data_IF_079480373403
#
_entry.id   IF_079480373403
#
_cell.length_a   1.000
_cell.length_b   1.000
_cell.length_c   1.000
_cell.angle_alpha   90.00
_cell.angle_beta   90.00
_cell.angle_gamma   90.00
#
_symmetry.space_group_name_H-M   'P 1'
#
loop_
_entity.id
_entity.type
_entity.pdbx_description
1 polymer ?
#
# COMPACT_ATOMS: atom_id res chain seq x y z
N UNK A 1 50.42 42.58 9.44
CA UNK A 1 49.67 41.54 9.19
C UNK A 1 49.78 40.48 10.69
N UNK A 2 48.89 40.41 11.52
CA UNK A 2 48.98 39.59 12.48
C UNK A 2 47.87 38.91 13.07
N UNK A 3 48.63 37.71 12.75
CA UNK A 3 47.35 36.34 13.55
C UNK A 3 47.81 36.08 14.64
N UNK A 4 46.98 36.28 15.45
CA UNK A 4 46.76 35.99 16.63
C UNK A 4 46.79 34.62 17.11
N UNK A 5 47.83 34.12 17.95
CA UNK A 5 48.18 32.92 18.12
C UNK A 5 47.74 32.97 19.27
N UNK A 6 47.04 32.33 20.47
CA UNK A 6 46.93 32.25 22.26
C UNK A 6 48.25 31.05 22.40
N UNK A 7 49.41 31.08 23.10
CA UNK A 7 49.80 30.23 23.50
C UNK A 7 49.68 29.76 24.85
N UNK A 8 49.31 28.54 25.03
CA UNK A 8 49.08 27.92 25.81
C UNK A 8 50.44 26.38 26.24
N UNK A 9 50.96 26.65 27.10
CA UNK A 9 51.77 26.26 27.45
C UNK A 9 51.81 24.25 27.89
N UNK A 10 51.93 23.69 26.35
CA UNK A 10 52.21 22.28 26.56
C UNK A 10 52.35 22.11 25.06
N UNK A 11 53.42 22.08 24.81
CA UNK A 11 53.69 21.17 23.09
C UNK A 11 53.16 20.10 22.22
N UNK A 12 51.90 20.27 22.67
CA UNK A 12 51.44 19.26 21.33
C UNK A 12 50.10 20.39 20.83
N UNK A 13 50.22 20.94 19.21
CA UNK A 13 49.73 21.78 18.68
C UNK A 13 48.56 20.58 18.34
N UNK A 14 47.53 20.66 18.76
CA UNK A 14 46.23 19.84 18.77
C UNK A 14 45.99 20.27 17.02
N UNK A 15 45.89 19.63 15.97
CA UNK A 15 45.03 20.29 15.04
C UNK A 15 43.88 20.48 15.22
N UNK A 16 43.42 22.08 15.37
CA UNK A 16 42.27 22.22 15.23
C UNK A 16 40.70 21.47 13.79
N UNK A 17 41.54 20.49 13.45
CA UNK A 17 40.24 19.75 12.61
C UNK A 17 40.61 18.56 12.74
N UNK A 18 40.18 18.26 13.44
CA UNK A 18 38.76 16.84 13.78
C UNK A 18 37.68 17.57 12.38
N UNK A 19 37.82 17.80 11.25
CA UNK A 19 36.52 18.00 10.61
C UNK A 19 36.61 16.61 10.09
N UNK A 20 35.28 16.03 10.48
CA UNK A 20 34.19 15.27 10.12
C UNK A 20 35.08 13.93 9.60
N UNK A 21 35.62 12.85 9.79
CA UNK A 21 36.28 11.72 8.92
C UNK A 21 35.76 11.54 7.61
N UNK A 22 34.73 12.00 7.56
CA UNK A 22 34.29 11.79 6.40
C UNK A 22 33.66 12.66 5.45
N UNK A 23 33.42 12.90 4.52
CA UNK A 23 33.82 14.18 3.40
C UNK A 23 31.88 14.56 3.57
N UNK A 24 30.96 13.44 3.62
CA UNK A 24 29.61 13.40 4.22
C UNK A 24 29.02 13.66 5.07
N UNK A 25 29.69 13.91 6.47
CA UNK A 25 29.38 14.43 7.37
C UNK A 25 29.78 16.04 7.93
N UNK A 26 30.81 16.77 6.83
CA UNK A 26 30.92 17.76 6.97
C UNK A 26 30.06 19.13 6.79
N UNK A 27 29.80 20.08 7.73
CA UNK A 27 28.87 21.15 7.95
C UNK A 27 29.29 22.39 7.10
N UNK A 28 29.82 22.00 6.25
CA UNK A 28 30.35 23.59 5.61
C UNK A 28 29.29 23.99 4.67
N UNK A 29 29.84 25.29 3.56
CA UNK A 29 29.03 26.13 2.46
C UNK A 29 28.76 24.83 1.41
N UNK A 30 29.76 24.01 1.06
CA UNK A 30 29.39 22.48 0.48
C UNK A 30 28.09 21.65 0.91
N UNK A 31 27.78 21.56 1.89
CA UNK A 31 26.79 20.85 2.40
C UNK A 31 25.76 21.35 2.55
N UNK A 32 25.45 23.39 2.44
CA UNK A 32 24.40 23.69 2.85
C UNK A 32 22.96 23.41 2.25
N UNK A 33 23.17 22.76 1.29
CA UNK A 33 21.65 22.12 -0.01
C UNK A 33 22.26 20.68 0.63
N UNK A 34 22.81 19.93 1.32
CA UNK A 34 22.74 18.69 1.48
C UNK A 34 22.13 18.63 2.73
N UNK A 35 20.63 18.34 2.24
CA UNK A 35 20.12 17.83 3.54
C UNK A 35 19.58 16.46 3.46
N UNK A 36 20.31 15.84 4.45
CA UNK A 36 20.44 14.66 4.80
C UNK A 36 18.97 13.89 5.88
N UNK A 37 17.90 14.37 5.98
CA UNK A 37 17.37 14.01 7.30
C UNK A 37 17.07 12.55 7.36
N UNK A 38 17.68 12.22 8.64
CA UNK A 38 17.14 11.10 9.42
C UNK A 38 15.96 10.34 9.49
N UNK A 39 15.09 10.76 8.83
CA UNK A 39 13.72 10.72 9.16
C UNK A 39 13.26 9.22 8.23
N UNK A 40 12.45 8.42 9.05
CA UNK A 40 12.07 7.25 8.26
C UNK A 40 11.13 7.21 7.34
N UNK A 41 10.81 6.23 6.78
CA UNK A 41 10.52 6.09 5.23
C UNK A 41 8.74 6.77 5.53
N UNK A 42 8.31 5.93 6.93
CA UNK A 42 6.94 5.96 6.91
C UNK A 42 6.52 7.39 6.83
N UNK A 43 7.62 8.82 7.91
CA UNK A 43 7.09 9.64 8.49
C UNK A 43 6.88 10.75 6.81
N UNK A 44 8.06 10.44 6.08
CA UNK A 44 8.03 10.87 4.76
C UNK A 44 7.13 11.14 3.87
N UNK A 45 6.59 9.82 3.51
CA UNK A 45 5.73 8.90 2.65
C UNK A 45 4.16 9.65 3.05
N UNK A 46 4.01 8.98 3.91
CA UNK A 46 2.79 9.86 4.50
C UNK A 46 2.14 10.86 4.37
N UNK A 47 2.27 12.12 4.26
CA UNK A 47 2.38 13.47 4.19
C UNK A 47 1.95 13.89 2.32
N UNK A 48 3.13 13.07 2.07
CA UNK A 48 2.57 12.94 0.81
C UNK A 48 2.14 12.54 -0.08
N UNK A 49 1.60 11.04 0.65
CA UNK A 49 1.09 10.36 -0.07
C UNK A 49 -0.01 10.36 -0.83
N UNK A 50 -1.36 10.98 -0.36
CA UNK A 50 -2.48 11.59 -1.00
C UNK A 50 -1.91 12.23 -2.43
N UNK A 51 -0.93 13.06 -2.63
CA UNK A 51 -0.45 14.01 -3.34
C UNK A 51 0.21 12.82 -4.83
N UNK A 52 0.85 12.02 -4.21
CA UNK A 52 1.80 10.96 -5.28
C UNK A 52 0.85 10.21 -6.03
N UNK A 53 -0.30 9.69 -5.02
CA UNK A 53 -1.52 8.89 -6.00
C UNK A 53 -1.88 9.41 -6.97
N UNK A 54 -2.26 11.03 -6.75
CA UNK A 54 -3.09 11.57 -7.69
C UNK A 54 -2.59 12.26 -8.49
N UNK A 55 -1.17 12.46 -8.63
CA UNK A 55 0.19 13.13 -9.68
C UNK A 55 -0.09 11.93 -10.71
N UNK A 56 0.43 10.75 -9.96
CA UNK A 56 0.64 8.95 -10.78
C UNK A 56 -0.69 8.96 -11.63
N UNK A 57 -1.75 9.15 -10.90
CA UNK A 57 -3.15 8.73 -11.85
C UNK A 57 -3.28 9.44 -13.02
N UNK A 58 -2.91 10.72 -12.53
CA UNK A 58 -3.27 12.29 -13.47
C UNK A 58 -2.48 11.90 -14.50
N UNK A 59 -0.89 11.67 -14.23
CA UNK A 59 -0.02 11.19 -15.09
C UNK A 59 -0.47 9.58 -16.13
N UNK A 60 -1.15 9.15 -15.85
CA UNK A 60 -1.53 7.74 -16.46
C UNK A 60 -3.10 8.06 -17.30
N UNK A 61 -3.73 9.23 -17.12
CA UNK A 61 -5.06 9.60 -17.25
C UNK A 61 -4.04 10.67 -18.69
N UNK A 62 -3.48 11.16 -18.66
CA UNK A 62 -3.33 12.77 -19.50
C UNK A 62 -1.82 12.15 -20.42
N UNK A 63 -0.93 11.08 -19.93
CA UNK A 63 0.26 10.58 -20.88
C UNK A 63 -0.19 9.49 -21.39
N UNK A 64 0.20 9.14 -22.92
CA UNK A 64 0.05 8.26 -23.42
C UNK A 64 1.50 7.24 -23.22
N UNK A 65 2.29 7.76 -22.71
CA UNK A 65 3.18 6.95 -22.86
C UNK A 65 3.36 6.08 -21.12
N UNK A 66 2.48 7.07 -20.68
CA UNK A 66 2.55 6.70 -18.93
C UNK A 66 1.71 5.50 -18.53
N UNK A 67 0.29 5.34 -19.77
CA UNK A 67 -0.95 4.51 -19.53
C UNK A 67 0.17 3.39 -20.45
N UNK A 68 0.60 3.67 -21.40
CA UNK A 68 1.22 2.02 -22.39
C UNK A 68 2.18 1.88 -21.46
N UNK A 69 2.98 1.82 -20.87
CA UNK A 69 4.16 1.53 -19.63
C UNK A 69 3.23 0.80 -18.76
N UNK A 70 1.72 1.37 -17.82
CA UNK A 70 1.30 0.68 -16.91
C UNK A 70 1.14 -1.03 -17.77
N UNK A 71 -0.30 -0.31 -18.46
CA UNK A 71 -0.92 -1.22 -18.99
C UNK A 71 0.13 -2.56 -20.14
N UNK A 72 1.51 -2.24 -20.47
CA UNK A 72 2.44 -3.42 -20.69
C UNK A 72 2.48 -4.18 -19.48
N UNK A 73 2.80 -3.62 -18.32
CA UNK A 73 3.25 -4.12 -16.90
C UNK A 73 2.68 -5.03 -16.57
N UNK A 74 0.89 -4.61 -17.10
CA UNK A 74 -0.57 -5.47 -15.98
C UNK A 74 -0.36 -6.33 -16.49
N UNK A 75 -0.26 -6.56 -18.35
CA UNK A 75 -0.19 -7.61 -19.15
C UNK A 75 0.69 -8.46 -18.99
N UNK A 76 2.23 -7.78 -18.99
CA UNK A 76 3.21 -9.24 -18.46
C UNK A 76 3.04 -9.65 -17.11
N UNK A 77 2.70 -9.60 -16.00
CA UNK A 77 2.64 -9.73 -15.25
C UNK A 77 1.39 -10.42 -14.50
N UNK A 78 0.42 -10.16 -15.44
CA UNK A 78 -0.92 -11.03 -15.39
C UNK A 78 -1.10 -12.22 -16.68
N UNK A 79 -0.23 -12.10 -17.69
CA UNK A 79 -1.21 -12.20 -19.04
C UNK A 79 -2.61 -12.61 -19.04
N UNK A 80 -2.68 -13.71 -19.56
CA UNK A 80 -4.25 -14.63 -19.56
C UNK A 80 -4.73 -15.14 -18.43
N UNK A 81 -4.02 -14.52 -16.87
CA UNK A 81 -4.32 -14.57 -15.96
C UNK A 81 -3.90 -15.87 -14.87
N UNK A 82 -3.60 -15.68 -13.41
CA UNK A 82 -2.80 -16.72 -12.85
C UNK A 82 -3.82 -17.52 -12.97
N UNK A 83 -4.04 -18.88 -12.90
CA UNK A 83 -4.86 -20.11 -12.39
C UNK A 83 -4.17 -21.33 -11.40
N UNK A 84 -4.80 -21.49 -10.60
CA UNK A 84 -4.64 -22.52 -9.39
C UNK A 84 -4.02 -23.82 -10.46
N UNK A 85 -3.16 -24.95 -9.98
CA UNK A 85 -3.17 -26.29 -10.10
C UNK A 85 -3.19 -27.06 -8.95
N UNK A 86 -4.02 -27.69 -9.12
CA UNK A 86 -4.36 -28.54 -7.73
C UNK A 86 -3.08 -29.84 -7.74
N UNK A 87 -2.18 -30.12 -6.97
CA UNK A 87 -1.68 -30.76 -6.43
C UNK A 87 -2.35 -32.22 -5.81
N UNK A 88 -3.18 -32.93 -6.29
CA UNK A 88 -3.33 -34.01 -5.85
C UNK A 88 -3.50 -35.23 -6.75
N UNK A 89 -3.36 -36.22 -6.17
CA UNK A 89 -2.75 -37.50 -6.83
C UNK A 89 -4.43 -37.91 -7.13
N UNK A 90 -5.20 -37.99 -6.87
CA UNK A 90 -6.81 -38.19 -7.37
C UNK A 90 -6.95 -37.31 -8.63
N UNK A 91 -7.06 -38.37 -9.69
CA UNK A 91 -7.34 -37.63 -10.94
C UNK A 91 -8.80 -37.05 -10.64
N UNK A 92 -9.55 -38.03 -10.55
CA UNK A 92 -11.49 -37.58 -10.22
C UNK A 92 -11.37 -36.20 -9.21
N UNK A 93 -10.55 -36.24 -8.44
CA UNK A 93 -11.00 -34.92 -7.29
C UNK A 93 -10.49 -34.07 -7.99
N UNK A 94 -9.02 -33.54 -8.62
CA UNK A 94 -8.50 -32.90 -9.32
C UNK A 94 -9.51 -31.93 -10.22
N UNK A 95 -9.95 -33.22 -11.19
CA UNK A 95 -10.85 -32.64 -12.17
C UNK A 95 -11.87 -31.91 -11.55
N UNK A 96 -12.85 -32.37 -10.37
CA UNK A 96 -13.71 -31.59 -9.74
C UNK A 96 -13.16 -30.05 -9.55
N UNK A 97 -12.12 -30.24 -8.94
CA UNK A 97 -11.52 -29.03 -7.94
C UNK A 97 -11.33 -28.05 -8.83
N UNK A 98 -10.81 -28.31 -10.61
CA UNK A 98 -10.66 -27.53 -11.78
C UNK A 98 -12.38 -27.23 -12.00
N UNK A 99 -13.25 -27.77 -12.49
CA UNK A 99 -14.19 -27.16 -12.50
C UNK A 99 -14.76 -26.41 -11.59
N UNK A 100 -14.81 -26.96 -10.22
CA UNK A 100 -15.44 -25.65 -9.05
C UNK A 100 -14.82 -24.37 -9.17
N UNK A 101 -13.40 -24.18 -9.39
CA UNK A 101 -12.81 -22.96 -9.99
C UNK A 101 -13.34 -22.34 -11.13
N UNK A 102 -13.51 -22.99 -12.03
CA UNK A 102 -14.13 -22.66 -13.53
C UNK A 102 -15.35 -21.68 -12.99
N UNK A 103 -16.17 -22.65 -12.54
CA UNK A 103 -17.81 -22.18 -12.46
C UNK A 103 -17.26 -20.84 -11.30
N UNK A 104 -16.59 -20.80 -10.07
CA UNK A 104 -16.55 -19.93 -9.46
C UNK A 104 -15.57 -18.21 -10.02
N UNK A 105 -14.78 -18.43 -11.09
CA UNK A 105 -14.22 -17.55 -12.06
C UNK A 105 -14.84 -16.56 -12.02
N UNK A 106 -16.17 -16.96 -12.63
CA UNK A 106 -17.26 -15.75 -13.08
C UNK A 106 -17.96 -15.20 -12.23
N UNK A 107 -17.81 -15.66 -10.64
CA UNK A 107 -18.63 -15.63 -10.11
C UNK A 107 -18.51 -14.40 -8.49
N UNK A 108 -16.76 -14.80 -8.61
CA UNK A 108 -15.72 -14.10 -7.65
C UNK A 108 -15.84 -12.94 -7.49
N UNK A 109 -16.41 -11.60 -8.30
CA UNK A 109 -16.70 -10.32 -7.80
C UNK A 109 -17.51 -10.33 -7.24
N UNK A 110 -17.10 -9.17 -5.73
CA UNK A 110 -18.62 -8.38 -5.45
C UNK A 110 -19.46 -7.67 -5.87
N UNK A 111 -18.88 -7.27 -6.94
CA UNK A 111 -19.14 -5.91 -7.42
C UNK A 111 -19.93 -6.68 -9.12
N UNK A 112 -19.65 -7.44 -9.02
CA UNK A 112 -20.00 -7.99 -10.63
C UNK A 112 -19.63 -7.51 -11.90
N UNK A 113 -18.29 -7.21 -11.71
CA UNK A 113 -17.74 -6.24 -13.11
C UNK A 113 -16.97 -6.61 -13.88
N UNK A 114 -16.84 -7.86 -13.18
CA UNK A 114 -15.66 -9.12 -13.82
C UNK A 114 -14.92 -10.19 -13.43
N UNK A 115 -14.46 -11.24 -14.30
CA UNK A 115 -14.41 -11.85 -13.79
C UNK A 115 -13.21 -12.30 -12.65
N UNK A 116 -12.98 -12.96 -12.46
CA UNK A 116 -11.52 -13.08 -11.19
C UNK A 116 -10.08 -13.01 -11.84
N UNK A 117 -10.16 -13.22 -13.09
CA UNK A 117 -8.97 -12.76 -13.99
C UNK A 117 -8.62 -10.98 -13.85
N UNK A 118 -9.86 -10.96 -14.78
CA UNK A 118 -10.07 -9.14 -14.31
C UNK A 118 -9.45 -8.31 -13.46
N UNK A 119 -10.32 -8.99 -11.98
CA UNK A 119 -10.02 -8.66 -10.84
C UNK A 119 -8.07 -8.74 -10.58
N UNK A 120 -8.11 -9.69 -10.78
CA UNK A 120 -6.30 -9.52 -10.81
C UNK A 120 -5.69 -8.95 -11.76
N UNK A 121 -6.02 -8.38 -12.99
CA UNK A 121 -6.01 -7.58 -13.54
C UNK A 121 -5.78 -5.95 -12.78
N UNK A 122 -7.12 -5.84 -12.47
CA UNK A 122 -7.41 -4.68 -11.84
C UNK A 122 -6.24 -4.54 -10.17
N UNK A 123 -6.51 -5.32 -9.80
CA UNK A 123 -5.48 -5.19 -8.42
C UNK A 123 -3.44 -5.11 -8.76
N UNK A 124 -3.30 -5.65 -9.84
CA UNK A 124 -1.96 -5.19 -10.44
C UNK A 124 -2.03 -4.01 -10.94
N UNK A 125 -2.60 -3.67 -11.68
CA UNK A 125 -2.93 -2.15 -12.39
C UNK A 125 -3.04 -1.01 -11.10
N UNK A 126 -3.74 -1.36 -10.02
CA UNK A 126 -4.23 -0.57 -9.00
C UNK A 126 -2.87 -0.84 -7.68
N UNK A 127 -1.87 -1.31 -8.07
CA UNK A 127 -0.65 -1.51 -7.30
C UNK A 127 0.68 -0.48 -8.26
N UNK A 128 0.55 -1.29 -9.36
CA UNK A 128 1.20 -0.38 -10.42
C UNK A 128 1.19 1.41 -10.19
N UNK A 129 -0.12 1.68 -10.09
CA UNK A 129 -0.56 3.01 -10.41
C UNK A 129 -0.58 3.76 -8.76
N UNK A 130 -1.03 2.98 -7.88
CA UNK A 130 -1.53 3.65 -6.33
C UNK A 130 -0.63 3.07 -5.41
N UNK A 131 0.35 2.30 -5.52
CA UNK A 131 1.48 2.13 -4.49
C UNK A 131 1.02 1.01 -4.18
N UNK A 132 -0.16 0.24 -3.82
CA UNK A 132 -0.92 -0.67 -2.71
C UNK A 132 -2.42 -0.98 -3.29
N UNK A 133 -3.03 -1.80 -2.85
CA UNK A 133 -4.47 -2.37 -2.90
C UNK A 133 -4.81 -3.44 -2.35
N UNK A 134 -6.20 -2.86 -1.74
CA UNK A 134 -6.96 -3.91 -0.76
C UNK A 134 -7.61 -4.76 -1.32
N UNK A 135 -7.69 -6.04 -1.07
CA UNK A 135 -8.51 -7.26 -1.91
C UNK A 135 -9.61 -7.32 -0.02
N UNK A 136 -10.77 -7.62 0.00
CA UNK A 136 -11.59 -7.71 0.81
C UNK A 136 -12.43 -9.07 0.43
N UNK A 137 -12.09 -10.22 1.76
CA UNK A 137 -13.10 -11.61 1.65
C UNK A 137 -13.91 -11.12 2.27
N UNK A 138 -15.31 -11.72 1.03
CA UNK A 138 -17.02 -11.67 1.71
C UNK A 138 -17.36 -12.47 1.50
N UNK A 139 -16.91 -13.67 2.59
CA UNK A 139 -18.01 -14.93 3.21
C UNK A 139 -19.25 -14.61 2.70
N UNK A 140 -20.05 -15.37 1.82
CA UNK A 140 -21.32 -15.63 1.02
C UNK A 140 -21.96 -16.60 2.13
N UNK A 141 -23.36 -16.77 1.86
CA UNK A 141 -24.16 -17.79 2.53
C UNK A 141 -24.15 -18.70 1.05
N UNK A 142 -24.56 -20.17 2.11
CA UNK A 142 -24.74 -21.35 0.74
C UNK A 142 -26.25 -20.76 -0.08
N UNK A 143 -27.38 -19.99 0.67
CA UNK A 143 -28.89 -19.83 0.22
C UNK A 143 -28.52 -18.41 -1.20
N UNK A 144 -27.42 -17.74 -1.14
CA UNK A 144 -26.78 -16.68 -2.37
C UNK A 144 -26.75 -17.10 -3.40
N UNK A 145 -26.44 -18.99 -3.66
CA UNK A 145 -26.90 -19.34 -4.89
C UNK A 145 -25.20 -19.69 -5.78
N UNK A 146 -24.31 -19.01 -5.01
CA UNK A 146 -22.71 -19.57 -5.34
C UNK A 146 -22.42 -20.63 -5.79
N UNK A 147 -21.43 -20.94 -6.86
CA UNK A 147 -20.89 -22.10 -6.55
C UNK A 147 -19.83 -22.30 -5.56
N UNK A 148 -18.91 -21.55 -5.45
CA UNK A 148 -18.42 -21.34 -3.90
C UNK A 148 -18.64 -19.79 -3.33
N UNK A 149 -19.30 -20.11 -2.22
CA UNK A 149 -19.86 -18.88 -1.44
C UNK A 149 -18.85 -17.97 -0.49
N UNK A 150 -17.88 -17.85 -1.78
CA UNK A 150 -16.89 -16.41 -1.19
C UNK A 150 -16.45 -15.29 -2.63
N UNK A 151 -17.12 -14.12 -2.48
CA UNK A 151 -16.64 -13.55 -3.42
C UNK A 151 -15.43 -12.67 -2.87
N UNK A 152 -14.75 -11.67 -3.69
CA UNK A 152 -13.34 -10.69 -3.51
C UNK A 152 -14.20 -9.19 -4.12
N UNK A 153 -13.97 -8.49 -2.91
CA UNK A 153 -13.98 -6.95 -3.39
C UNK A 153 -12.60 -5.57 -3.47
N UNK A 154 -12.69 -5.54 -4.58
CA UNK A 154 -11.60 -5.01 -4.94
C UNK A 154 -11.24 -3.35 -4.11
N UNK A 155 -10.51 -3.20 -3.54
CA UNK A 155 -10.77 -1.90 -2.56
C UNK A 155 -9.66 -0.61 -3.18
N UNK A 156 -10.02 0.50 -3.40
CA UNK A 156 -8.96 1.25 -4.04
C UNK A 156 -8.27 1.63 -2.49
N UNK A 157 -7.18 2.13 -2.48
CA UNK A 157 -5.77 2.33 -1.25
C UNK A 157 -6.70 3.40 -0.37
N UNK A 158 -7.75 4.30 -1.39
CA UNK A 158 -8.26 5.48 -0.59
C UNK A 158 -9.41 5.34 0.78
N UNK A 159 -9.68 3.95 0.58
CA UNK A 159 -10.68 3.29 1.17
C UNK A 159 -9.94 3.33 2.59
N UNK A 160 -8.76 2.77 2.84
CA UNK A 160 -8.21 2.79 4.01
C UNK A 160 -7.80 4.23 4.32
N UNK A 161 -7.75 4.68 5.25
CA UNK A 161 -7.26 6.23 5.80
C UNK A 161 -6.00 6.29 6.08
N UNK A 162 -4.92 6.63 5.58
CA UNK A 162 -3.71 6.81 5.25
C UNK A 162 -3.40 8.02 6.98
N UNK A 163 -4.26 8.55 6.81
CA UNK A 163 -4.38 10.03 8.07
C UNK A 163 -4.86 9.68 9.59
N UNK A 164 -5.49 7.94 9.56
CA UNK A 164 -5.70 7.58 10.70
C UNK A 164 -4.52 7.02 11.99
N UNK A 165 -4.17 8.21 12.82
CA UNK A 165 -3.43 7.52 13.84
C UNK A 165 -4.45 7.68 15.26
N UNK A 166 -4.41 6.55 15.94
CA UNK A 166 -4.92 6.49 17.23
C UNK A 166 -4.46 5.36 17.68
N UNK A 167 -4.61 5.53 19.34
CA UNK A 167 -4.71 4.17 19.95
C UNK A 167 -6.21 3.72 20.57
N UNK A 168 -6.26 2.86 20.29
CA UNK A 168 -7.79 2.61 20.47
C UNK A 168 -8.27 2.24 21.82
N UNK A 169 -9.00 2.24 22.55
CA UNK A 169 -9.61 1.31 23.98
C UNK A 169 -8.93 0.33 24.30
N UNK A 170 -8.70 -0.13 23.72
CA UNK A 170 -8.32 -1.84 23.90
C UNK A 170 -6.57 -1.81 24.22
N UNK A 171 -5.78 -0.41 23.61
CA UNK A 171 -4.73 -0.54 23.66
C UNK A 171 -3.87 -1.04 22.53
N UNK A 172 -4.94 -0.92 21.86
CA UNK A 172 -4.32 -1.92 20.16
C UNK A 172 -3.40 -0.04 19.49
N UNK A 173 -2.80 -0.04 18.11
CA UNK A 173 -2.28 1.26 18.28
C UNK A 173 -2.92 1.29 16.66
N UNK A 174 -3.62 2.38 16.06
CA UNK A 174 -3.66 2.45 14.89
C UNK A 174 -2.56 3.13 14.04
N UNK A 175 -2.05 2.82 12.98
CA UNK A 175 -0.92 3.67 12.02
C UNK A 175 -1.64 3.20 10.83
N UNK A 176 -1.69 4.51 9.57
CA UNK A 176 -2.25 4.68 8.51
C UNK A 176 -3.62 3.70 8.43
N UNK A 177 -4.73 4.13 9.23
CA UNK A 177 -5.89 2.78 9.03
C UNK A 177 -5.54 1.32 9.28
N UNK A 178 -4.71 1.19 9.29
CA UNK A 178 -4.58 -0.17 9.86
C UNK A 178 -4.33 -0.57 11.75
N UNK A 179 -4.83 -1.28 11.99
CA UNK A 179 -4.98 -1.14 13.89
C UNK A 179 -4.09 -2.87 13.95
N UNK A 180 -2.94 -2.72 14.68
CA UNK A 180 -1.96 -3.51 15.02
C UNK A 180 -2.00 -4.07 16.74
N UNK A 181 -1.92 -5.10 17.25
CA UNK A 181 -1.80 -5.33 18.68
C UNK A 181 -0.58 -5.36 19.49
N UNK A 182 0.10 -5.03 20.64
CA UNK A 182 0.64 -4.75 21.25
C UNK A 182 1.80 -5.33 20.75
N UNK A 183 2.25 -6.28 20.27
CA UNK A 183 3.19 -6.88 19.73
C UNK A 183 3.81 -7.06 17.85
N UNK A 184 2.98 -5.87 17.68
CA UNK A 184 2.93 -5.20 16.00
C UNK A 184 2.52 -5.91 15.13
N UNK A 185 1.20 -7.34 15.42
CA UNK A 185 0.86 -7.73 14.85
C UNK A 185 -0.91 -7.30 14.24
N UNK A 186 -0.91 -6.99 12.69
CA UNK A 186 -1.91 -6.29 11.81
C UNK A 186 -3.29 -7.25 12.39
N UNK A 187 -4.35 -6.54 12.97
CA UNK A 187 -5.77 -6.69 13.38
C UNK A 187 -6.53 -6.92 13.24
N UNK A 188 -6.80 -5.07 12.36
CA UNK A 188 -7.85 -5.21 11.87
C UNK A 188 -7.31 -3.65 10.60
N UNK A 189 -8.30 -3.84 9.96
CA UNK A 189 -7.98 -2.49 9.07
C UNK A 189 -9.29 -1.46 8.96
N UNK A 190 -9.15 -0.36 9.03
CA UNK A 190 -10.57 0.86 9.06
C UNK A 190 -10.68 1.16 7.53
N UNK A 191 -11.83 0.58 7.55
CA UNK A 191 -12.17 1.13 5.82
C UNK A 191 -13.12 2.10 5.86
N UNK A 192 -13.02 2.83 4.83
CA UNK A 192 -14.19 4.07 4.49
C UNK A 192 -15.58 3.36 4.02
N UNK A 193 -16.88 3.53 4.14
CA UNK A 193 -18.20 3.10 4.13
C UNK A 193 -18.54 3.04 2.29
N UNK A 194 -17.94 4.47 1.94
CA UNK A 194 -17.97 4.86 0.61
C UNK A 194 -16.85 5.35 0.47
N UNK A 195 -16.24 5.61 -0.89
CA UNK A 195 -14.91 5.69 -1.69
C UNK A 195 -15.01 7.67 -0.93
N UNK A 196 -13.92 7.72 -0.40
CA UNK A 196 -13.59 8.87 0.13
C UNK A 196 -13.25 10.35 -0.68
N UNK A 197 -13.58 10.16 -2.28
CA UNK A 197 -12.78 11.23 -2.93
C UNK A 197 -14.38 10.90 -3.75
N UNK A 198 -15.42 10.17 -3.65
CA UNK A 198 -17.07 9.97 -4.02
C UNK A 198 -17.95 11.59 -3.86
N UNK A 199 -18.16 11.99 -5.14
CA UNK A 199 -19.32 13.27 -5.04
C UNK A 199 -20.08 13.12 -4.16
N UNK A 200 -20.53 11.54 -3.98
CA UNK A 200 -22.01 11.03 -3.41
C UNK A 200 -21.39 11.05 -1.93
N UNK A 201 -20.30 10.60 -1.40
CA UNK A 201 -20.06 10.68 -0.16
C UNK A 201 -19.91 12.19 0.55
N UNK A 202 -19.29 12.48 -0.14
CA UNK A 202 -19.39 14.50 -0.17
C UNK A 202 -20.29 15.28 0.67
N UNK A 203 -21.56 14.98 -0.25
CA UNK A 203 -23.18 15.30 0.26
C UNK A 203 -23.79 14.13 1.41
N UNK A 204 -23.17 13.62 1.71
CA UNK A 204 -24.00 12.47 2.49
C UNK A 204 -23.55 12.69 3.88
N UNK A 205 -22.43 14.09 4.18
CA UNK A 205 -22.66 13.73 5.55
C UNK A 205 -21.36 13.74 6.31
N UNK A 206 -21.23 11.96 6.07
CA UNK A 206 -20.92 11.36 7.22
C UNK A 206 -20.17 9.83 6.27
N UNK A 207 -18.90 9.75 5.81
CA UNK A 207 -18.56 8.43 5.81
C UNK A 207 -18.18 7.39 6.60
N UNK A 208 -18.63 6.72 7.62
CA UNK A 208 -18.49 6.01 8.79
C UNK A 208 -17.09 5.21 8.40
N UNK A 209 -15.98 5.50 9.37
CA UNK A 209 -15.47 4.26 9.29
C UNK A 209 -15.93 2.86 9.64
N UNK A 210 -15.52 1.58 9.09
CA UNK A 210 -15.81 0.17 9.45
C UNK A 210 -14.63 -0.72 9.77
N UNK A 211 -14.30 -1.06 11.27
CA UNK A 211 -13.40 -1.78 11.36
C UNK A 211 -13.26 -3.15 10.53
N UNK A 212 -12.69 -3.77 10.02
CA UNK A 212 -12.74 -5.14 9.42
C UNK A 212 -11.62 -5.80 9.77
N UNK A 213 -11.72 -7.06 10.08
CA UNK A 213 -10.60 -7.76 10.48
C UNK A 213 -9.70 -8.31 9.98
N UNK A 214 -8.25 -8.48 9.98
CA UNK A 214 -7.46 -8.49 9.31
C UNK A 214 -7.58 -9.57 8.59
N UNK A 215 -8.11 -11.07 8.72
CA UNK A 215 -8.39 -12.51 8.31
C UNK A 215 -8.94 -12.20 7.03
N UNK A 216 -9.93 -11.11 7.25
CA UNK A 216 -11.05 -10.68 5.89
C UNK A 216 -10.21 -9.78 4.78
N UNK A 217 -9.05 -9.47 5.01
CA UNK A 217 -8.70 -8.81 4.13
C UNK A 217 -6.80 -8.85 3.57
N UNK A 218 -6.46 -9.09 2.15
CA UNK A 218 -5.56 -8.79 1.70
C UNK A 218 -5.26 -7.52 1.61
N UNK A 219 -3.97 -7.35 1.78
CA UNK A 219 -2.88 -6.17 1.41
C UNK A 219 -1.56 -6.48 0.51
#
# INVERSE_FOLDING_TARGET
MSGRYISTRSGLLVPERIKASYEGAAEGRRSSGWDAPDTGPNSLIMPALRNLRSRSRAAVRNDPYAANIIDKRVSNLIGTGITPQPRLLDKALRKAMQELWEDWVDESDADERTDFYGQQALVARTVEQSGECFVRLRPRRMEDGLAVPLQLQCLAPEFVPHDKFEVTRSGNTIRAGIEFNSIGRRVAYWCYRNHPSDRASLNAGYNPLVRVPAEQMLH
#
